data_IF_530631544825
#
_entry.id   IF_530631544825
#
_cell.length_a   1.000
_cell.length_b   1.000
_cell.length_c   1.000
_cell.angle_alpha   90.00
_cell.angle_beta   90.00
_cell.angle_gamma   90.00
#
_symmetry.space_group_name_H-M   'P 1'
#
loop_
_entity.id
_entity.type
_entity.pdbx_description
1 polymer ?
#
# COMPACT_ATOMS: atom_id res chain seq x y z
N UNK A 1 15.80 -3.74 5.10
CA UNK A 1 15.06 -3.01 4.96
C UNK A 1 13.38 -4.02 5.37
N UNK A 2 12.91 -5.42 5.12
CA UNK A 2 11.91 -6.28 4.98
C UNK A 2 11.13 -6.33 6.29
N UNK A 3 12.58 -6.13 7.14
CA UNK A 3 11.26 -6.41 9.25
C UNK A 3 10.69 -4.77 8.98
N UNK A 4 11.43 -3.69 8.37
CA UNK A 4 10.24 -2.56 8.66
C UNK A 4 9.40 -2.31 8.04
N UNK A 5 8.81 -3.08 6.77
CA UNK A 5 7.77 -3.05 6.23
C UNK A 5 6.67 -3.80 6.97
N UNK A 6 7.12 -4.85 7.27
CA UNK A 6 6.63 -5.71 8.06
C UNK A 6 5.55 -4.95 9.27
N UNK A 7 6.98 -4.69 10.76
CA UNK A 7 6.30 -3.35 11.38
C UNK A 7 5.16 -2.58 10.79
N UNK A 8 5.50 -1.77 9.61
CA UNK A 8 4.26 -1.03 9.52
C UNK A 8 3.17 -1.27 9.03
N UNK A 9 3.22 -2.84 8.79
CA UNK A 9 1.92 -3.88 8.03
C UNK A 9 1.13 -3.84 9.06
N UNK A 10 1.61 -4.20 10.28
CA UNK A 10 1.36 -4.44 11.51
C UNK A 10 0.99 -3.17 12.13
N UNK A 11 1.31 -2.24 12.26
CA UNK A 11 1.30 -0.94 12.89
C UNK A 11 -0.49 -0.59 12.39
N UNK A 12 -0.24 -0.82 11.01
CA UNK A 12 -1.41 0.14 9.96
C UNK A 12 -2.49 -0.79 10.53
N UNK A 13 -2.66 -2.74 10.94
CA UNK A 13 -3.80 -3.31 11.00
C UNK A 13 -3.95 -2.53 12.33
N UNK A 14 -3.55 -1.88 13.40
CA UNK A 14 -4.24 -1.77 14.77
C UNK A 14 -4.59 -0.45 14.59
N UNK A 15 -4.09 0.58 13.47
CA UNK A 15 -4.52 1.95 12.96
C UNK A 15 -5.22 2.31 11.56
N UNK A 16 -6.60 1.69 11.28
CA UNK A 16 -7.25 1.36 10.18
C UNK A 16 -6.90 2.81 9.48
N UNK A 17 -7.76 3.99 10.47
CA UNK A 17 -7.58 5.32 10.18
C UNK A 17 -6.25 5.91 9.21
N UNK A 18 -5.44 5.25 9.19
CA UNK A 18 -4.30 5.82 8.49
C UNK A 18 -4.21 5.22 6.86
N UNK A 19 -5.34 4.15 6.85
CA UNK A 19 -4.82 2.97 5.34
C UNK A 19 -6.82 4.17 4.74
N UNK A 20 -6.65 5.39 5.05
CA UNK A 20 -8.23 5.47 4.21
C UNK A 20 -7.99 6.49 3.35
N UNK A 21 -8.68 6.11 1.86
CA UNK A 21 -8.61 7.86 1.07
C UNK A 21 -10.10 8.19 1.59
N UNK A 22 -9.93 9.85 1.35
CA UNK A 22 -10.85 10.82 0.78
C UNK A 22 -11.53 11.03 -0.68
N UNK A 23 -12.93 10.37 -0.66
CA UNK A 23 -13.50 10.84 -1.97
C UNK A 23 -13.83 11.81 -2.08
N UNK A 24 -13.00 12.80 -3.10
CA UNK A 24 -13.50 14.40 -2.79
C UNK A 24 -14.64 14.83 -3.46
N UNK A 25 -15.44 13.78 -4.39
CA UNK A 25 -16.83 13.53 -4.95
C UNK A 25 -17.85 13.35 -4.10
N UNK A 26 -17.78 12.69 -3.44
CA UNK A 26 -18.56 12.10 -2.46
C UNK A 26 -18.59 12.49 -0.83
N UNK A 27 -17.60 13.55 -0.41
CA UNK A 27 -17.06 13.87 1.07
C UNK A 27 -17.13 13.07 1.65
N UNK A 28 -16.93 11.88 1.56
CA UNK A 28 -16.83 10.48 2.26
C UNK A 28 -15.54 10.20 2.40
N UNK A 29 -14.88 9.35 3.56
CA UNK A 29 -13.82 8.88 4.32
C UNK A 29 -13.94 7.12 3.70
N UNK A 30 -13.50 6.60 2.82
CA UNK A 30 -13.14 5.46 2.31
C UNK A 30 -12.30 4.29 3.40
N UNK A 31 -12.36 3.40 4.05
CA UNK A 31 -11.22 2.59 4.82
C UNK A 31 -11.58 1.30 3.68
N UNK A 32 -9.86 0.86 3.78
CA UNK A 32 -9.77 -0.20 2.56
C UNK A 32 -8.91 -1.26 3.68
N UNK A 33 -9.39 -2.43 3.85
CA UNK A 33 -9.32 -4.17 4.06
C UNK A 33 -7.53 -4.17 3.85
N UNK A 34 -7.15 -3.40 2.41
CA UNK A 34 -6.03 -4.11 2.11
C UNK A 34 -4.45 -2.96 2.62
N UNK A 35 -3.48 -3.76 2.64
CA UNK A 35 -2.35 -2.67 2.86
C UNK A 35 -1.39 -3.09 2.08
N UNK A 36 -1.11 -1.96 0.90
CA UNK A 36 -0.06 -1.99 -0.34
C UNK A 36 0.63 -0.89 0.22
N UNK A 37 2.18 -1.54 0.01
CA UNK A 37 3.13 -0.65 1.01
C UNK A 37 3.95 -0.32 -0.69
N UNK A 38 4.45 1.43 -0.67
CA UNK A 38 5.03 1.69 -1.56
C UNK A 38 6.86 2.01 -1.37
N UNK A 39 7.34 1.22 -1.88
CA UNK A 39 8.97 1.78 -1.04
C UNK A 39 9.28 2.71 -2.32
N UNK A 40 9.84 4.27 -1.82
CA UNK A 40 10.27 4.76 -2.87
C UNK A 40 11.77 4.67 -2.76
N UNK A 41 11.88 4.33 -3.94
CA UNK A 41 13.84 4.34 -4.43
C UNK A 41 14.21 5.21 -5.39
N UNK A 42 15.22 6.18 -5.14
CA UNK A 42 15.94 7.24 -6.11
C UNK A 42 16.53 5.76 -7.15
N UNK A 43 16.33 6.23 -8.36
CA UNK A 43 17.24 5.37 -9.60
C UNK A 43 17.45 6.05 -10.27
N UNK A 44 18.94 5.88 -11.27
CA UNK A 44 19.47 6.85 -11.89
C UNK A 44 18.32 6.80 -13.43
N UNK A 45 17.50 6.65 -13.64
CA UNK A 45 15.90 7.36 -14.01
C UNK A 45 14.72 8.17 -13.80
N UNK A 46 15.26 8.19 -12.73
CA UNK A 46 14.02 9.12 -11.63
C UNK A 46 13.80 8.47 -10.35
N UNK A 47 12.81 9.24 -9.78
CA UNK A 47 12.31 8.14 -8.39
C UNK A 47 11.32 7.36 -9.15
N UNK A 48 11.14 6.11 -8.33
CA UNK A 48 10.44 4.66 -9.32
C UNK A 48 9.49 4.59 -7.32
N UNK A 49 8.41 4.35 -7.54
CA UNK A 49 7.71 3.64 -6.55
C UNK A 49 7.35 2.01 -6.50
N UNK A 50 8.02 1.06 -6.50
CA UNK A 50 7.64 -0.47 -6.60
C UNK A 50 6.35 -0.59 -5.23
N UNK A 51 5.37 -1.52 -5.47
CA UNK A 51 4.62 -1.56 -4.50
C UNK A 51 4.66 -3.23 -3.88
N UNK A 52 4.93 -3.33 -2.59
CA UNK A 52 4.82 -4.72 -1.71
C UNK A 52 3.53 -4.80 -1.37
N UNK A 53 2.81 -5.78 -1.94
CA UNK A 53 1.33 -6.17 -1.86
C UNK A 53 1.27 -6.96 0.12
N UNK A 54 0.20 -6.75 -0.23
CA UNK A 54 -0.33 -7.41 1.42
C UNK A 54 -0.23 -8.70 1.44
N UNK A 55 -0.88 -9.23 -0.06
CA UNK A 55 -0.71 -11.15 -0.15
C UNK A 55 0.76 -11.83 0.79
N UNK A 56 1.65 -10.92 1.27
CA UNK A 56 3.36 -11.23 1.27
C UNK A 56 3.19 -11.66 2.89
N UNK A 57 2.91 -13.04 3.38
CA UNK A 57 2.74 -12.95 4.47
C UNK A 57 4.72 -13.06 5.37
N UNK A 58 5.44 -13.92 4.51
CA UNK A 58 6.68 -14.10 5.43
C UNK A 58 7.47 -12.91 4.81
N UNK A 59 8.52 -12.77 6.07
CA UNK A 59 9.77 -11.59 5.54
C UNK A 59 10.46 -12.43 4.63
N UNK A 60 10.64 -13.67 4.41
CA UNK A 60 11.64 -13.92 3.70
C UNK A 60 11.60 -13.87 2.24
N UNK A 61 9.96 -13.93 2.08
CA UNK A 61 9.14 -13.15 0.88
C UNK A 61 9.40 -12.24 0.72
N UNK A 62 8.72 -10.92 1.61
CA UNK A 62 9.54 -9.96 1.36
C UNK A 62 11.02 -9.48 0.93
N UNK A 63 11.82 -10.34 1.45
CA UNK A 63 13.44 -10.07 1.55
C UNK A 63 13.28 -10.04 0.03
N UNK A 64 13.22 -11.64 -0.52
CA UNK A 64 13.01 -11.74 -1.75
C UNK A 64 12.50 -10.96 -3.05
N UNK A 65 11.29 -10.53 -2.57
CA UNK A 65 10.90 -9.27 -3.38
C UNK A 65 11.30 -8.20 -3.56
N UNK A 66 11.79 -7.75 -2.36
CA UNK A 66 12.34 -6.33 -2.64
C UNK A 66 13.94 -6.29 -3.40
N UNK A 67 14.95 -8.19 -3.07
CA UNK A 67 15.95 -8.17 -3.76
C UNK A 67 15.88 -8.32 -4.89
N UNK A 68 14.59 -8.49 -5.59
CA UNK A 68 14.35 -8.71 -7.10
C UNK A 68 13.79 -7.37 -7.44
N UNK A 69 13.45 -6.58 -6.98
CA UNK A 69 12.67 -5.46 -7.18
C UNK A 69 13.98 -4.21 -7.46
N UNK A 70 14.84 -4.91 -6.38
CA UNK A 70 16.07 -3.82 -6.35
C UNK A 70 17.34 -3.99 -7.33
N UNK A 71 17.22 -6.15 -8.03
CA UNK A 71 18.08 -6.28 -8.87
C UNK A 71 17.45 -6.28 -10.01
N UNK A 72 16.61 -5.89 -10.75
CA UNK A 72 16.12 -5.44 -11.90
C UNK A 72 16.31 -4.44 -12.53
N UNK A 73 16.56 -3.22 -11.97
CA UNK A 73 16.77 -1.70 -11.91
C UNK A 73 15.70 -1.08 -13.30
N UNK A 74 14.51 -2.06 -13.49
CA UNK A 74 13.41 -1.64 -14.78
C UNK A 74 12.29 -1.77 -14.31
N UNK A 75 12.15 -0.95 -12.97
CA UNK A 75 11.01 -0.78 -12.45
C UNK A 75 10.01 -0.05 -13.89
N UNK A 76 9.27 -0.96 -14.33
CA UNK A 76 7.56 -0.72 -15.69
C UNK A 76 6.78 -0.61 -13.97
N UNK A 77 6.29 -0.02 -13.15
CA UNK A 77 5.32 0.16 -12.12
C UNK A 77 4.09 -0.14 -13.62
N UNK A 78 3.45 -0.97 -12.89
CA UNK A 78 2.12 -1.14 -13.85
C UNK A 78 1.11 0.06 -13.29
N UNK A 79 0.86 1.27 -14.54
CA UNK A 79 -0.14 1.82 -13.72
C UNK A 79 -1.58 1.03 -13.55
N UNK A 80 -1.83 0.90 -12.32
CA UNK A 80 -3.03 0.74 -11.95
C UNK A 80 -2.79 1.94 -11.04
N UNK A 81 -4.24 2.58 -11.32
CA UNK A 81 -4.33 4.26 -10.99
C UNK A 81 -4.16 4.61 -9.30
N UNK A 82 -4.24 3.60 -8.77
CA UNK A 82 -4.58 3.83 -7.32
C UNK A 82 -3.43 2.72 -6.58
N UNK A 83 -2.99 3.98 -5.57
CA UNK A 83 -1.25 3.14 -4.34
C UNK A 83 -2.34 2.31 -3.55
N UNK A 84 -3.85 3.43 -3.12
CA UNK A 84 -5.03 2.78 -2.53
C UNK A 84 -6.22 2.52 -3.06
N UNK A 85 -6.85 1.04 -2.92
CA UNK A 85 -7.84 0.69 -3.34
C UNK A 85 -8.19 -0.09 -4.58
N UNK A 86 -8.69 -1.04 -4.90
CA UNK A 86 -9.51 -2.15 -5.68
C UNK A 86 -10.57 -1.41 -4.94
N UNK A 87 -11.47 -1.67 -6.46
CA UNK A 87 -13.02 -1.20 -6.69
C UNK A 87 -13.75 -1.37 -5.33
N UNK A 88 -14.70 0.01 -5.43
CA UNK A 88 -15.38 -0.08 -4.38
C UNK A 88 -16.58 -1.53 -4.03
N UNK A 89 -16.62 -2.26 -2.65
CA UNK A 89 -17.04 -3.36 -2.17
C UNK A 89 -18.03 -2.47 -1.64
N UNK A 90 -19.29 -2.79 -2.03
CA UNK A 90 -20.18 -2.09 -1.71
C UNK A 90 -20.40 -2.51 -0.09
N UNK A 91 -20.36 -1.58 0.74
CA UNK A 91 -20.41 -1.18 2.09
C UNK A 91 -20.07 0.29 2.16
N UNK A 92 -20.71 1.26 1.77
CA UNK A 92 -20.64 2.69 2.83
C UNK A 92 -20.59 2.21 4.18
N UNK A 93 -19.43 2.54 4.52
CA UNK A 93 -19.40 2.51 6.04
C UNK A 93 -19.13 3.81 6.75
N UNK A 94 -20.45 4.60 6.84
CA UNK A 94 -20.34 5.86 7.45
C UNK A 94 -19.09 6.05 8.69
N UNK A 95 -18.38 6.93 8.51
CA UNK A 95 -17.82 6.93 9.98
C UNK A 95 -18.35 7.25 11.00
N UNK A 96 -17.54 6.01 11.85
CA UNK A 96 -18.26 6.00 13.60
C UNK A 96 -17.46 7.40 14.70
N UNK A 97 -16.94 7.94 13.79
CA UNK A 97 -16.45 9.54 14.67
C UNK A 97 -17.26 10.19 14.70
N UNK A 98 -18.43 10.76 13.93
CA UNK A 98 -19.45 11.29 13.58
C UNK A 98 -20.69 11.32 14.26
N UNK A 99 -20.86 10.71 15.24
CA UNK A 99 -21.93 10.62 16.33
C UNK A 99 -21.20 10.91 17.31
#
# INVERSE_FOLDING_TARGET
>A
MPFIVKAVVTALKDYPALNASLDEEAGEIVFHDRYDIGIAVDTPAGLTVPVVRDEIRNVYETWRWISTAWRLRRVQVRPRRRICGALPSRSRARDPSAA
#
